data_IF_431380610147
#
_entry.id   IF_431380610147
#
_cell.length_a   1.000
_cell.length_b   1.000
_cell.length_c   1.000
_cell.angle_alpha   90.00
_cell.angle_beta   90.00
_cell.angle_gamma   90.00
#
_symmetry.space_group_name_H-M   'P 1'
#
loop_
_entity.id
_entity.type
_entity.pdbx_description
1 polymer ?
#
# COMPACT_ATOMS: atom_id res chain seq x y z
N UNK A 1 -2.62 38.07 27.52
CA UNK A 1 -2.05 36.89 27.23
C UNK A 1 -3.18 35.39 27.36
N UNK A 2 -4.09 35.36 26.29
CA UNK A 2 -4.91 33.97 26.37
C UNK A 2 -4.06 32.72 26.12
N UNK A 3 -3.33 31.94 26.99
CA UNK A 3 -3.39 30.33 26.34
C UNK A 3 -4.09 29.66 25.72
N UNK A 4 -4.11 30.06 24.17
CA UNK A 4 -5.14 29.02 23.54
C UNK A 4 -4.36 27.70 23.60
N UNK A 5 -4.58 26.78 24.55
CA UNK A 5 -4.65 25.19 24.80
C UNK A 5 -4.94 24.91 23.03
N UNK A 6 -3.90 24.03 22.02
CA UNK A 6 -5.18 23.50 21.32
C UNK A 6 -5.80 22.27 22.02
N UNK A 7 -7.23 22.24 21.36
CA UNK A 7 -8.12 21.46 21.74
C UNK A 7 -8.08 19.84 20.92
N UNK A 8 -7.19 19.01 21.59
CA UNK A 8 -7.10 17.93 21.10
C UNK A 8 -8.80 17.72 21.42
N UNK A 9 -9.61 17.77 20.48
CA UNK A 9 -10.30 17.19 20.72
C UNK A 9 -10.86 15.58 20.02
N UNK A 10 -10.75 14.79 20.95
CA UNK A 10 -10.68 13.40 20.99
C UNK A 10 -12.28 13.39 20.64
N UNK A 11 -12.47 13.18 19.85
CA UNK A 11 -13.87 13.01 19.19
C UNK A 11 -13.97 11.33 18.95
N UNK A 12 -15.01 10.97 19.87
CA UNK A 12 -15.96 9.72 19.69
C UNK A 12 -15.51 8.82 18.29
N UNK A 13 -14.97 7.90 18.27
CA UNK A 13 -14.68 7.66 16.93
C UNK A 13 -16.17 7.39 15.89
N UNK A 14 -15.93 7.62 14.73
CA UNK A 14 -16.85 7.63 13.49
C UNK A 14 -17.57 6.41 14.18
N UNK A 15 -19.21 6.63 13.88
CA UNK A 15 -20.50 5.43 13.84
C UNK A 15 -20.51 4.98 12.46
N UNK A 16 -20.49 4.46 11.64
CA UNK A 16 -20.87 4.25 10.12
C UNK A 16 -22.51 4.66 10.24
N UNK A 17 -23.55 4.03 11.14
CA UNK A 17 -25.30 4.61 10.53
C UNK A 17 -25.39 6.02 10.79
N UNK A 18 -24.52 6.50 12.02
CA UNK A 18 -25.07 7.80 12.45
C UNK A 18 -24.21 9.28 11.64
N UNK A 19 -22.85 8.69 11.19
CA UNK A 19 -22.53 9.31 10.12
C UNK A 19 -21.49 8.70 9.54
N UNK A 20 -22.66 8.26 7.87
CA UNK A 20 -21.92 7.06 7.06
C UNK A 20 -20.71 7.75 5.92
N UNK A 21 -21.15 9.58 5.72
CA UNK A 21 -20.48 9.98 4.95
C UNK A 21 -19.15 10.20 5.28
N UNK A 22 -18.92 11.04 6.43
CA UNK A 22 -17.53 10.74 7.30
C UNK A 22 -16.85 9.31 7.45
N UNK A 23 -17.78 8.41 7.73
CA UNK A 23 -17.06 7.37 8.22
C UNK A 23 -16.78 6.64 6.26
N UNK A 24 -16.93 7.07 5.39
CA UNK A 24 -16.52 6.56 4.04
C UNK A 24 -15.24 7.42 3.77
N UNK A 25 -15.48 8.95 4.07
CA UNK A 25 -14.05 9.37 3.39
C UNK A 25 -13.16 8.70 4.58
N UNK A 26 -13.36 8.78 5.68
CA UNK A 26 -12.31 7.86 7.05
C UNK A 26 -11.84 6.68 6.39
N UNK A 27 -12.43 6.30 5.58
CA UNK A 27 -12.46 4.85 4.45
C UNK A 27 -11.52 5.25 3.56
N UNK A 28 -12.13 6.29 2.76
CA UNK A 28 -10.54 6.53 1.56
C UNK A 28 -9.52 6.71 2.14
N UNK A 29 -9.22 7.82 3.52
CA UNK A 29 -7.99 8.38 3.80
C UNK A 29 -7.58 6.91 4.37
N UNK A 30 -7.93 6.29 4.94
CA UNK A 30 -7.54 4.92 5.35
C UNK A 30 -7.17 3.54 4.18
N UNK A 31 -7.57 3.70 3.06
CA UNK A 31 -6.81 3.02 2.12
C UNK A 31 -5.70 3.91 1.35
N UNK A 32 -5.46 4.80 1.84
CA UNK A 32 -4.82 5.92 1.29
C UNK A 32 -4.64 6.34 -0.33
N UNK A 33 -5.26 6.95 -0.55
CA UNK A 33 -6.01 7.36 -2.31
C UNK A 33 -4.78 6.89 -3.66
N UNK A 34 -3.60 7.31 -3.01
CA UNK A 34 -2.50 7.44 -4.17
C UNK A 34 -2.58 5.68 -4.62
N UNK A 35 -2.58 5.36 -3.26
CA UNK A 35 -1.87 3.33 -3.35
C UNK A 35 -3.07 2.93 -4.10
N UNK A 36 -4.25 3.28 -3.86
CA UNK A 36 -5.24 2.57 -5.01
C UNK A 36 -5.58 3.35 -6.21
N UNK A 37 -5.31 3.94 -6.25
CA UNK A 37 -4.95 4.84 -7.92
C UNK A 37 -3.68 4.22 -8.56
N UNK A 38 -2.79 4.00 -8.15
CA UNK A 38 -1.31 3.52 -8.55
C UNK A 38 -2.15 1.60 -8.49
N UNK A 39 -2.08 0.89 -7.81
CA UNK A 39 -2.99 -0.17 -8.00
C UNK A 39 -4.38 -0.22 -8.85
N UNK A 40 -4.84 0.09 -9.47
CA UNK A 40 -6.06 0.71 -10.20
C UNK A 40 -5.38 0.37 -11.43
N UNK A 41 -4.59 1.37 -12.40
CA UNK A 41 -3.85 1.53 -13.14
C UNK A 41 -2.81 0.40 -13.64
N UNK A 42 -2.59 -0.32 -12.08
CA UNK A 42 -1.52 -1.69 -12.76
C UNK A 42 -2.39 -2.59 -13.12
N UNK A 43 -3.57 -2.67 -12.38
CA UNK A 43 -4.67 -3.86 -12.57
C UNK A 43 -5.12 -3.47 -14.38
N UNK A 44 -5.87 -2.27 -14.83
CA UNK A 44 -6.03 -2.07 -15.85
C UNK A 44 -4.91 -2.17 -17.32
N UNK A 45 -3.46 -2.10 -16.86
CA UNK A 45 -2.20 -1.53 -17.33
C UNK A 45 -1.82 -3.07 -18.13
N UNK A 46 -2.09 -4.24 -17.04
CA UNK A 46 -1.71 -5.27 -17.59
C UNK A 46 -2.80 -6.01 -17.85
N UNK A 47 -4.22 -5.65 -17.42
CA UNK A 47 -5.41 -6.37 -18.17
C UNK A 47 -4.86 -6.07 -19.59
N UNK A 48 -5.51 -4.53 -20.18
CA UNK A 48 -4.94 -4.33 -21.59
C UNK A 48 -3.59 -5.05 -22.34
N UNK A 49 -2.51 -4.92 -21.72
CA UNK A 49 -1.19 -5.85 -22.08
C UNK A 49 -1.62 -7.01 -22.50
N UNK A 50 -2.08 -8.13 -21.86
CA UNK A 50 -2.87 -9.31 -21.94
C UNK A 50 -3.85 -10.17 -22.29
N UNK A 51 -4.34 -8.79 -22.66
CA UNK A 51 -5.48 -8.93 -23.46
C UNK A 51 -5.10 -8.92 -25.11
N UNK A 52 -3.94 -7.45 -25.40
CA UNK A 52 -3.41 -7.65 -26.57
C UNK A 52 -2.67 -8.64 -26.99
N UNK A 53 -2.11 -9.46 -26.10
CA UNK A 53 -0.90 -10.17 -26.36
C UNK A 53 -1.32 -11.58 -26.84
N UNK A 54 -2.84 -11.77 -26.35
CA UNK A 54 -3.53 -12.73 -26.13
C UNK A 54 -4.59 -12.83 -27.28
N UNK A 55 -4.72 -12.16 -28.12
CA UNK A 55 -5.28 -11.39 -29.00
C UNK A 55 -7.08 -11.68 -28.37
N UNK A 56 -7.25 -11.57 -27.50
CA UNK A 56 -8.62 -11.73 -26.66
C UNK A 56 -9.50 -10.83 -26.96
N UNK A 57 -10.54 -11.21 -26.81
CA UNK A 57 -11.93 -10.31 -27.27
C UNK A 57 -12.52 -9.80 -26.02
N UNK A 58 -13.00 -8.38 -25.78
CA UNK A 58 -13.88 -7.86 -24.53
C UNK A 58 -14.88 -8.38 -24.56
N UNK A 59 -15.09 -9.89 -23.74
CA UNK A 59 -16.31 -10.15 -23.32
C UNK A 59 -16.86 -10.17 -21.39
N UNK A 60 -18.38 -10.15 -21.52
CA UNK A 60 -18.71 -10.52 -20.37
C UNK A 60 -17.42 -11.08 -18.82
N UNK A 61 -17.03 -12.32 -19.44
CA UNK A 61 -16.38 -12.90 -18.44
C UNK A 61 -15.16 -12.59 -18.24
N UNK A 62 -14.36 -11.22 -18.84
CA UNK A 62 -12.98 -10.96 -19.14
C UNK A 62 -13.53 -10.12 -17.78
N UNK A 63 -14.71 -9.02 -18.20
CA UNK A 63 -15.04 -7.67 -17.18
C UNK A 63 -15.19 -8.33 -15.87
N UNK A 64 -15.76 -9.55 -15.58
CA UNK A 64 -16.14 -10.25 -14.66
C UNK A 64 -14.47 -10.21 -13.17
N UNK A 65 -13.56 -11.26 -14.58
CA UNK A 65 -12.36 -11.57 -14.32
C UNK A 65 -11.74 -9.89 -13.43
N UNK A 66 -11.80 -9.19 -14.39
CA UNK A 66 -10.67 -7.63 -14.37
C UNK A 66 -11.78 -7.09 -12.93
N UNK A 67 -13.14 -7.06 -12.80
CA UNK A 67 -13.32 -6.55 -11.80
C UNK A 67 -13.29 -7.34 -10.55
N UNK A 68 -13.50 -8.27 -10.58
CA UNK A 68 -13.02 -9.13 -9.43
C UNK A 68 -11.57 -8.96 -8.96
N UNK A 69 -10.61 -8.95 -10.02
CA UNK A 69 -9.06 -8.66 -9.44
C UNK A 69 -8.74 -7.45 -9.36
N UNK A 70 -9.48 -6.33 -9.21
CA UNK A 70 -9.68 -5.18 -9.15
C UNK A 70 -9.88 -4.69 -7.43
N UNK A 71 -11.18 -5.82 -7.42
CA UNK A 71 -11.76 -5.61 -6.11
C UNK A 71 -10.95 -6.16 -4.96
N UNK A 72 -9.93 -7.39 -5.43
CA UNK A 72 -9.50 -8.34 -4.39
C UNK A 72 -8.17 -7.65 -4.08
N UNK A 73 -7.23 -6.84 -5.28
CA UNK A 73 -6.35 -5.84 -5.65
C UNK A 73 -6.52 -5.11 -3.89
N UNK A 74 -7.81 -4.31 -4.59
CA UNK A 74 -7.81 -3.01 -3.44
C UNK A 74 -8.28 -3.72 -2.28
N UNK A 75 -9.28 -4.78 -1.65
CA UNK A 75 -9.27 -5.56 -0.63
C UNK A 75 -7.71 -5.77 -0.08
N UNK A 76 -6.83 -6.39 -0.82
CA UNK A 76 -5.43 -6.69 -0.56
C UNK A 76 -4.50 -5.06 0.07
N UNK A 77 -4.81 -3.97 -0.69
CA UNK A 77 -4.30 -2.76 -0.08
C UNK A 77 -4.31 -2.12 1.04
N UNK A 78 -5.76 -2.31 1.06
CA UNK A 78 -6.74 -1.77 2.38
C UNK A 78 -5.85 -2.98 3.22
N UNK A 79 -5.68 -4.06 3.41
CA UNK A 79 -4.63 -5.05 4.50
C UNK A 79 -3.76 -4.53 4.53
N UNK A 80 -2.58 -4.25 3.58
CA UNK A 80 -1.40 -4.22 4.14
C UNK A 80 -1.55 -2.57 4.48
N UNK A 81 -1.68 -1.38 3.49
CA UNK A 81 -1.47 0.01 4.21
C UNK A 81 -2.07 0.26 5.97
N UNK A 82 -3.85 -0.88 6.20
CA UNK A 82 -4.49 -0.40 7.42
C UNK A 82 -3.50 -1.68 8.53
N UNK A 83 -3.12 -2.20 8.19
CA UNK A 83 -2.08 -3.32 9.23
C UNK A 83 -1.18 -2.35 9.51
N UNK A 84 -0.69 -1.58 8.79
CA UNK A 84 0.89 -0.74 9.24
C UNK A 84 0.42 0.43 9.55
N UNK A 85 -1.07 1.39 9.46
CA UNK A 85 -1.31 2.02 10.67
C UNK A 85 -1.82 1.76 12.16
N UNK A 86 -2.12 0.30 12.21
CA UNK A 86 -2.69 -0.07 13.15
C UNK A 86 -1.33 -0.27 14.32
N UNK A 87 -0.03 -0.59 13.95
CA UNK A 87 1.05 -0.78 14.50
C UNK A 87 1.42 0.54 14.78
N UNK A 88 1.77 1.79 13.60
CA UNK A 88 2.47 2.99 13.64
C UNK A 88 1.65 3.64 14.41
N UNK A 89 0.58 3.65 14.90
CA UNK A 89 -0.45 4.62 16.08
C UNK A 89 0.23 5.57 16.21
N UNK A 90 1.09 5.42 17.23
CA UNK A 90 2.11 6.27 18.43
C UNK A 90 3.19 7.75 17.18
N UNK A 91 3.64 6.27 16.50
CA UNK A 91 4.57 7.09 15.17
C UNK A 91 3.36 7.85 14.10
N UNK A 92 2.34 8.05 13.57
CA UNK A 92 1.38 7.72 13.02
C UNK A 92 0.94 9.88 13.13
N UNK A 93 0.61 9.64 14.93
CA UNK A 93 0.53 10.43 15.83
C UNK A 93 1.25 11.89 15.34
N UNK A 94 2.62 11.68 15.51
CA UNK A 94 3.63 12.69 15.03
C UNK A 94 3.69 13.24 13.87
N UNK A 95 4.06 11.72 12.83
CA UNK A 95 4.23 12.39 11.51
C UNK A 95 3.48 12.69 10.58
N UNK A 96 2.17 12.12 10.96
CA UNK A 96 1.14 12.07 9.64
C UNK A 96 -0.53 12.12 10.40
N UNK A 97 -0.77 12.81 11.60
CA UNK A 97 -1.83 13.31 12.26
C UNK A 97 -3.16 13.30 12.03
N UNK A 98 -3.20 13.78 10.34
CA UNK A 98 -4.62 13.47 9.67
C UNK A 98 -5.05 11.75 9.39
N UNK A 99 -4.16 11.13 9.66
CA UNK A 99 -4.89 9.35 9.49
C UNK A 99 -5.82 8.81 10.40
N UNK A 100 -6.56 8.19 9.93
CA UNK A 100 -7.92 7.97 10.43
C UNK A 100 -7.56 7.33 11.54
N UNK A 101 -6.83 6.33 12.05
CA UNK A 101 -6.53 6.35 13.22
C UNK A 101 -5.50 7.05 14.14
N UNK A 102 -4.55 7.48 13.86
CA UNK A 102 -3.90 8.44 14.58
C UNK A 102 -5.19 9.70 15.00
N UNK A 103 -5.94 10.30 14.25
CA UNK A 103 -6.84 11.39 14.26
C UNK A 103 -8.11 10.97 15.17
N UNK A 104 -8.00 9.48 15.96
CA UNK A 104 -9.31 9.29 16.07
C UNK A 104 -10.41 8.99 16.01
N UNK A 105 -10.79 9.23 14.36
CA UNK A 105 -11.84 8.93 13.50
C UNK A 105 -12.63 7.53 13.43
N UNK A 106 -11.03 6.59 13.99
CA UNK A 106 -11.13 5.26 13.65
C UNK A 106 -10.59 4.66 15.08
N UNK A 107 -11.25 3.40 15.73
CA UNK A 107 -11.32 2.89 16.72
C UNK A 107 -10.08 1.63 16.58
N UNK A 108 -8.83 1.22 17.22
CA UNK A 108 -8.39 0.08 17.25
C UNK A 108 -9.10 -1.26 16.67
N UNK A 109 -9.91 -1.07 17.13
CA UNK A 109 -11.15 -2.22 17.05
C UNK A 109 -11.75 -2.15 15.93
N UNK A 110 -11.91 -0.97 15.34
CA UNK A 110 -12.88 -0.59 13.80
C UNK A 110 -11.93 -0.75 12.55
N UNK A 111 -10.64 0.22 13.01
CA UNK A 111 -9.33 -0.69 12.15
C UNK A 111 -9.10 -2.11 11.96
N UNK A 112 -9.15 -3.05 13.24
CA UNK A 112 -8.54 -4.48 12.75
C UNK A 112 -9.66 -5.00 12.18
N UNK A 113 -10.74 -4.74 12.67
CA UNK A 113 -11.46 -4.93 11.61
C UNK A 113 -12.08 -5.25 10.22
N UNK A 114 -12.10 -4.06 9.93
CA UNK A 114 -11.67 -3.42 8.51
C UNK A 114 -10.36 -4.03 7.52
N UNK A 115 -9.62 -4.34 8.37
CA UNK A 115 -8.19 -4.83 7.78
C UNK A 115 -8.47 -6.63 7.59
N UNK A 116 -8.77 -7.05 8.57
CA UNK A 116 -9.13 -8.67 8.80
C UNK A 116 -10.15 -8.87 7.67
N UNK A 117 -11.18 -7.94 7.58
CA UNK A 117 -12.14 -8.38 6.61
C UNK A 117 -11.75 -8.22 5.34
N UNK A 118 -10.91 -7.24 4.61
CA UNK A 118 -10.35 -6.89 3.71
C UNK A 118 -9.28 -7.97 3.41
N UNK A 119 -8.43 -7.99 4.13
CA UNK A 119 -7.47 -9.25 3.70
C UNK A 119 -8.39 -10.49 3.50
N UNK A 120 -9.68 -11.24 4.20
CA UNK A 120 -9.99 -12.36 4.03
C UNK A 120 -10.63 -11.82 2.65
N UNK A 121 -11.34 -10.83 2.24
CA UNK A 121 -11.95 -10.81 1.05
C UNK A 121 -10.87 -10.69 -0.22
N UNK A 122 -9.70 -10.23 -0.26
CA UNK A 122 -8.88 -10.34 -0.83
C UNK A 122 -8.69 -12.16 -0.93
N UNK A 123 -8.18 -12.52 0.00
CA UNK A 123 -7.71 -14.34 -0.55
C UNK A 123 -8.78 -14.98 -1.31
N UNK A 124 -10.29 -14.45 -0.50
CA UNK A 124 -11.18 -15.49 -0.87
C UNK A 124 -11.20 -14.89 -2.75
N UNK A 125 -11.53 -13.93 -2.68
CA UNK A 125 -11.88 -13.34 -4.48
C UNK A 125 -10.48 -14.24 -5.10
N UNK A 126 -9.65 -13.90 -4.03
CA UNK A 126 -8.47 -14.29 -5.46
C UNK A 126 -8.12 -15.58 -5.76
N UNK A 127 -8.93 -16.43 -4.30
CA UNK A 127 -9.02 -18.20 -4.64
C UNK A 127 -10.21 -18.27 -5.60
N UNK A 128 -11.11 -17.93 -5.75
CA UNK A 128 -12.25 -18.20 -6.73
C UNK A 128 -11.31 -17.54 -7.69
N UNK A 129 -11.15 -16.69 -8.46
CA UNK A 129 -10.83 -16.19 -9.65
C UNK A 129 -9.35 -16.75 -10.38
N UNK A 130 -8.37 -17.15 -9.59
CA UNK A 130 -7.59 -18.09 -9.85
C UNK A 130 -5.99 -18.73 -9.63
N UNK A 131 -5.72 -19.09 -9.50
CA UNK A 131 -4.62 -19.53 -8.92
C UNK A 131 -3.05 -18.78 -8.93
N UNK A 132 -2.75 -18.41 -9.91
CA UNK A 132 -1.79 -16.99 -9.78
C UNK A 132 -1.99 -15.65 -9.33
N UNK A 133 -3.59 -15.52 -9.42
CA UNK A 133 -3.72 -14.06 -8.35
C UNK A 133 -3.88 -14.52 -6.84
N UNK A 134 -4.39 -15.73 -6.66
CA UNK A 134 -3.94 -16.17 -5.01
C UNK A 134 -2.43 -16.43 -4.53
N UNK A 135 -1.83 -16.71 -5.32
CA UNK A 135 -0.42 -16.57 -5.01
C UNK A 135 0.22 -15.40 -4.94
N UNK A 136 0.02 -14.58 -6.04
CA UNK A 136 0.26 -13.29 -5.83
C UNK A 136 0.14 -12.55 -4.66
N UNK A 137 -1.73 -12.40 -4.35
CA UNK A 137 -2.02 -12.10 -3.23
C UNK A 137 -1.52 -12.30 -1.91
N UNK A 138 -1.46 -13.88 -1.83
CA UNK A 138 -1.03 -14.44 -0.38
C UNK A 138 0.35 -13.81 -0.23
N UNK A 139 1.36 -14.10 -1.07
CA UNK A 139 2.67 -13.23 -1.03
C UNK A 139 2.95 -11.70 -0.69
N UNK A 140 1.63 -11.15 -0.87
CA UNK A 140 1.65 -9.97 -1.01
C UNK A 140 1.52 -9.86 0.29
N UNK A 141 0.34 -10.11 0.97
CA UNK A 141 -0.23 -9.76 1.87
C UNK A 141 0.85 -10.53 3.24
N UNK A 142 1.94 -11.79 2.89
CA UNK A 142 2.61 -12.35 4.02
C UNK A 142 3.59 -11.35 3.94
N UNK A 143 4.22 -10.46 2.55
CA UNK A 143 5.05 -9.54 2.87
C UNK A 143 4.96 -8.46 3.53
N UNK A 144 3.66 -8.11 3.70
CA UNK A 144 3.30 -6.87 4.42
C UNK A 144 2.85 -7.24 6.07
N UNK A 145 2.24 -8.30 6.02
CA UNK A 145 1.99 -8.71 7.65
C UNK A 145 4.20 -8.65 8.29
N UNK A 146 4.93 -9.93 7.49
CA UNK A 146 5.57 -9.50 7.85
C UNK A 146 6.84 -8.14 8.12
N UNK A 147 6.44 -6.91 7.33
CA UNK A 147 7.05 -5.74 7.19
C UNK A 147 6.10 -4.77 8.45
N UNK A 148 5.03 -5.51 8.95
CA UNK A 148 4.65 -4.61 9.77
C UNK A 148 4.12 -5.11 11.28
N UNK A 149 4.29 -6.41 11.50
CA UNK A 149 3.89 -7.16 12.93
C UNK A 149 5.01 -7.46 13.70
N UNK A 150 4.99 -7.17 14.94
CA UNK A 150 5.87 -8.20 15.34
C UNK A 150 6.30 -9.47 15.93
N UNK A 151 6.83 -10.53 15.50
CA UNK A 151 8.55 -10.30 15.58
C UNK A 151 9.61 -9.50 14.76
N UNK A 152 8.91 -9.90 13.72
CA UNK A 152 9.42 -10.05 11.94
C UNK A 152 9.62 -8.12 12.30
N UNK A 153 9.03 -7.13 12.07
CA UNK A 153 8.66 -5.75 11.71
C UNK A 153 9.78 -5.64 10.59
N UNK A 154 9.87 -5.88 9.59
CA UNK A 154 11.18 -5.37 8.84
C UNK A 154 11.36 -4.00 8.28
N UNK A 155 10.26 -3.23 8.70
CA UNK A 155 10.31 -2.10 8.34
C UNK A 155 11.40 -1.49 9.44
N UNK A 156 11.92 -1.50 10.22
CA UNK A 156 12.43 -1.33 11.70
C UNK A 156 14.73 -1.35 10.72
N UNK A 157 14.38 -1.95 9.61
CA UNK A 157 15.97 -2.02 9.06
C UNK A 157 15.46 -1.55 7.70
N UNK A 158 16.05 -0.27 7.44
CA UNK A 158 15.77 0.64 5.71
C UNK A 158 16.20 -0.60 4.83
N UNK A 159 17.22 -1.49 4.75
CA UNK A 159 17.36 -2.68 3.29
C UNK A 159 15.98 -3.44 3.33
N UNK A 160 15.49 -3.96 4.60
CA UNK A 160 14.66 -5.10 4.14
C UNK A 160 13.32 -4.24 4.03
N UNK A 161 13.22 -2.77 4.73
CA UNK A 161 12.12 -2.33 4.27
C UNK A 161 11.84 -1.77 2.99
N UNK A 162 12.97 -1.57 2.22
CA UNK A 162 12.98 -0.91 0.72
C UNK A 162 12.62 -1.88 0.41
N UNK A 163 13.35 -3.49 0.37
CA UNK A 163 13.29 -4.57 -0.37
C UNK A 163 11.67 -4.83 -0.52
N UNK A 164 11.04 -5.20 0.60
CA UNK A 164 9.58 -5.48 0.87
C UNK A 164 8.34 -4.03 -0.78
N UNK A 165 9.27 -2.91 -0.67
CA UNK A 165 8.13 -2.27 -1.14
C UNK A 165 8.51 -2.59 -2.30
N UNK A 166 9.79 -2.75 -2.57
CA UNK A 166 10.22 -2.35 -4.19
C UNK A 166 9.94 -3.77 -5.17
N UNK A 167 9.75 -5.32 -4.16
CA UNK A 167 9.46 -6.10 -4.22
C UNK A 167 8.09 -6.61 -4.60
N UNK A 168 6.98 -5.89 -3.49
CA UNK A 168 5.55 -6.09 -3.76
C UNK A 168 5.38 -5.33 -4.87
N UNK A 169 5.34 -3.81 -4.98
CA UNK A 169 4.88 -2.99 -5.86
C UNK A 169 5.54 -3.10 -7.45
N UNK A 170 6.46 -3.24 -7.25
CA UNK A 170 7.92 -3.20 -8.44
C UNK A 170 7.38 -4.43 -9.19
N UNK A 171 7.56 -5.64 -8.53
CA UNK A 171 8.04 -6.96 -9.33
C UNK A 171 6.60 -7.94 -8.83
N UNK A 172 6.15 -7.89 -7.86
CA UNK A 172 5.10 -9.07 -7.27
C UNK A 172 3.93 -8.96 -7.68
N UNK A 173 3.16 -7.52 -7.80
CA UNK A 173 2.09 -7.17 -8.56
C UNK A 173 2.15 -7.32 -10.43
N UNK A 174 2.84 -7.19 -10.56
CA UNK A 174 3.12 -6.74 -12.00
C UNK A 174 3.44 -7.67 -12.60
N UNK A 175 4.40 -8.53 -11.98
CA UNK A 175 4.34 -10.44 -12.47
C UNK A 175 2.97 -11.40 -12.40
N UNK A 176 2.67 -10.87 -10.80
CA UNK A 176 1.25 -11.92 -11.28
C UNK A 176 0.27 -11.80 -11.75
N UNK A 177 0.04 -10.05 -11.71
CA UNK A 177 -1.19 -9.66 -12.46
C UNK A 177 -1.37 -10.20 -13.96
N UNK A 178 0.26 -9.93 -15.16
CA UNK A 178 -0.03 -10.59 -15.85
C UNK A 178 -0.51 -12.31 -16.18
N UNK A 179 0.37 -12.69 -15.21
CA UNK A 179 0.48 -14.02 -14.85
C UNK A 179 -1.29 -14.87 -14.80
N UNK A 180 -1.84 -13.83 -14.17
CA UNK A 180 -3.23 -14.39 -13.90
C UNK A 180 -3.90 -13.82 -15.32
N UNK A 181 -3.93 -12.62 -15.45
CA UNK A 181 -4.53 -12.74 -16.99
C UNK A 181 -4.32 -13.66 -18.02
N UNK A 182 -2.89 -13.59 -18.55
CA UNK A 182 -2.49 -14.47 -19.67
C UNK A 182 -2.99 -16.13 -18.94
N UNK A 183 -2.91 -16.63 -18.22
CA UNK A 183 -3.90 -18.08 -17.41
C UNK A 183 -5.22 -18.13 -18.12
N UNK A 184 -5.95 -17.23 -17.44
CA UNK A 184 -7.33 -17.29 -17.49
C UNK A 184 -7.93 -17.11 -19.41
N UNK A 185 -6.65 -16.50 -19.88
CA UNK A 185 -7.02 -16.37 -21.59
C UNK A 185 -6.68 -17.10 -21.92
N UNK A 186 -5.55 -18.04 -21.97
CA UNK A 186 -4.92 -18.84 -22.62
C UNK A 186 -4.96 -20.71 -22.18
N UNK A 187 -6.61 -20.49 -21.70
CA UNK A 187 -7.50 -21.75 -21.18
C UNK A 187 -6.24 -22.61 -20.28
N UNK A 188 -5.55 -21.80 -19.15
CA UNK A 188 -4.35 -22.51 -18.81
C UNK A 188 -3.59 -23.39 -19.04
N UNK A 189 -2.75 -22.14 -20.17
CA UNK A 189 -1.46 -22.07 -20.54
C UNK A 189 -0.58 -21.16 -20.29
N UNK A 190 0.39 -21.06 -18.86
CA UNK A 190 1.25 -20.36 -18.50
C UNK A 190 2.13 -19.57 -19.98
N UNK A 191 2.04 -18.04 -20.16
CA UNK A 191 2.82 -17.76 -21.01
C UNK A 191 4.25 -16.79 -19.86
N UNK A 192 5.23 -17.36 -20.59
CA UNK A 192 6.41 -16.13 -20.03
C UNK A 192 6.52 -14.97 -20.30
N UNK A 193 6.56 -13.91 -18.69
CA UNK A 193 6.43 -12.58 -19.50
C UNK A 193 7.14 -12.32 -20.60
N UNK A 194 6.61 -11.25 -21.78
CA UNK A 194 6.51 -10.43 -22.52
C UNK A 194 8.01 -9.40 -22.42
N UNK A 195 9.04 -8.97 -23.16
CA UNK A 195 9.93 -8.20 -23.39
C UNK A 195 8.87 -6.57 -22.98
N UNK A 196 7.83 -6.27 -23.21
CA UNK A 196 7.08 -5.47 -22.55
C UNK A 196 6.40 -5.59 -20.80
N UNK A 197 6.37 -6.54 -20.73
CA UNK A 197 5.77 -7.06 -19.41
C UNK A 197 6.91 -6.83 -18.48
N UNK A 198 8.25 -7.46 -18.90
CA UNK A 198 9.73 -6.39 -18.33
C UNK A 198 10.04 -5.00 -18.22
N UNK A 199 9.57 -4.57 -19.51
CA UNK A 199 9.92 -3.41 -19.72
C UNK A 199 9.10 -2.45 -18.37
N UNK A 200 7.49 -2.92 -18.68
CA UNK A 200 6.87 -2.07 -17.90
C UNK A 200 7.62 -2.46 -16.42
N UNK A 201 7.91 -3.57 -15.91
CA UNK A 201 8.22 -4.17 -14.31
C UNK A 201 9.53 -3.94 -14.15
N UNK A 202 10.30 -3.13 -14.99
CA UNK A 202 11.67 -2.51 -14.93
C UNK A 202 11.61 -1.06 -14.85
N UNK A 203 10.53 -0.76 -15.15
CA UNK A 203 10.65 1.11 -15.06
C UNK A 203 9.38 1.12 -13.64
N UNK A 204 8.47 0.95 -13.69
CA UNK A 204 7.72 1.01 -11.78
C UNK A 204 9.08 0.48 -10.60
N UNK A 205 9.92 -0.45 -10.81
CA UNK A 205 10.75 -1.17 -10.22
C UNK A 205 11.65 -0.05 -9.71
N UNK A 206 12.05 0.79 -11.01
CA UNK A 206 12.94 1.92 -10.60
C UNK A 206 12.42 3.30 -9.73
N UNK A 207 10.75 3.30 -10.19
CA UNK A 207 9.88 4.60 -9.22
C UNK A 207 9.96 3.89 -8.10
N UNK A 208 10.09 2.81 -8.02
CA UNK A 208 9.69 1.96 -6.42
C UNK A 208 10.57 2.24 -5.60
N UNK A 209 11.72 2.20 -6.07
CA UNK A 209 13.32 2.51 -5.68
C UNK A 209 12.94 3.50 -5.11
N UNK A 210 12.72 4.53 -5.71
CA UNK A 210 12.69 5.95 -5.54
C UNK A 210 11.89 6.48 -4.36
N UNK A 211 10.54 5.95 -4.42
CA UNK A 211 9.48 5.78 -3.55
C UNK A 211 9.82 5.20 -2.13
N UNK A 212 10.91 4.09 -2.09
CA UNK A 212 11.31 3.56 -1.02
C UNK A 212 12.06 4.36 -0.07
N UNK A 213 13.22 5.28 -0.89
CA UNK A 213 14.13 5.85 -0.27
C UNK A 213 13.49 7.25 0.37
N UNK A 214 12.57 7.95 -0.72
CA UNK A 214 11.84 9.26 0.16
C UNK A 214 10.76 9.16 0.82
N UNK A 215 10.58 8.13 1.01
CA UNK A 215 9.31 7.69 2.33
C UNK A 215 9.81 8.23 3.52
N UNK A 216 11.20 7.81 3.43
CA UNK A 216 11.76 7.37 4.95
C UNK A 216 11.86 9.29 5.46
N UNK A 217 11.84 10.25 4.99
CA UNK A 217 12.38 11.52 4.39
C UNK A 217 11.33 12.13 5.65
N UNK A 218 9.53 12.22 5.24
CA UNK A 218 8.96 12.81 6.07
C UNK A 218 9.27 12.10 7.71
N UNK A 219 9.39 10.88 7.37
CA UNK A 219 9.29 9.87 8.74
C UNK A 219 10.35 10.32 9.82
N UNK A 220 10.94 10.73 9.84
CA UNK A 220 12.33 11.18 10.61
C UNK A 220 12.08 11.31 11.88
N UNK A 221 11.35 12.17 12.01
CA UNK A 221 11.52 12.88 13.89
C UNK A 221 9.91 11.62 14.36
N UNK A 222 8.97 11.07 14.00
CA UNK A 222 8.61 10.00 14.40
C UNK A 222 10.13 8.67 14.65
N UNK A 223 10.14 8.67 13.78
CA UNK A 223 11.74 7.22 13.91
C UNK A 223 12.55 7.55 15.23
N UNK A 224 13.14 8.83 15.09
CA UNK A 224 14.11 8.76 16.12
C UNK A 224 13.58 8.78 17.58
N UNK A 225 12.72 8.77 17.25
CA UNK A 225 11.63 8.43 19.16
C UNK A 225 11.31 6.77 19.37
N UNK A 226 10.90 6.31 18.04
CA UNK A 226 10.68 4.80 18.40
C UNK A 226 11.47 3.77 17.59
N UNK A 227 12.70 4.30 16.62
CA UNK A 227 13.20 2.96 16.61
C UNK A 227 15.10 3.24 16.83
N UNK A 228 15.39 2.36 17.09
CA UNK A 228 16.79 2.25 17.88
C UNK A 228 17.69 3.34 16.91
N UNK A 229 18.88 3.87 17.36
CA UNK A 229 19.95 4.60 16.30
C UNK A 229 20.81 4.00 15.72
N UNK A 230 20.63 2.83 15.35
CA UNK A 230 21.77 1.30 15.10
C UNK A 230 21.85 1.24 14.06
N UNK A 231 21.54 1.56 13.45
CA UNK A 231 21.44 1.55 11.58
C UNK A 231 20.95 2.44 10.40
N UNK A 232 20.89 3.81 11.12
CA UNK A 232 20.26 5.07 10.29
C UNK A 232 21.33 5.27 9.24
N UNK A 233 21.46 5.41 7.99
CA UNK A 233 22.50 6.07 7.41
C UNK A 233 22.88 7.03 7.68
N UNK A 234 24.67 7.14 8.01
CA UNK A 234 25.36 8.31 8.23
C UNK A 234 25.61 9.69 6.77
N UNK A 235 24.84 9.49 5.66
CA UNK A 235 25.25 10.15 4.34
C UNK A 235 23.77 10.86 3.93
N UNK A 236 22.52 10.83 4.59
CA UNK A 236 21.47 11.61 4.21
C UNK A 236 21.57 12.64 5.66
N UNK A 237 21.74 12.68 6.85
CA UNK A 237 21.91 13.33 7.35
C UNK A 237 22.90 14.35 7.14
N UNK A 238 23.67 14.03 6.76
CA UNK A 238 25.16 14.90 6.52
C UNK A 238 24.45 16.08 5.49
N UNK A 239 23.93 15.76 4.37
CA UNK A 239 23.94 16.80 3.48
C UNK A 239 22.10 17.57 3.88
N UNK A 240 21.83 17.03 4.96
CA UNK A 240 20.61 17.82 5.69
C UNK A 240 20.72 18.97 6.69
N UNK A 241 22.26 18.62 7.06
CA UNK A 241 22.36 19.31 8.09
C UNK A 241 23.62 20.54 7.70
N UNK A 242 23.83 20.47 6.38
CA UNK A 242 24.05 21.48 5.73
C UNK A 242 23.64 22.83 5.03
N UNK A 243 21.82 22.54 5.09
CA UNK A 243 21.17 23.73 4.52
C UNK A 243 21.02 24.67 5.82
N UNK A 244 21.66 26.10 5.45
CA UNK A 244 21.46 26.64 6.47
C UNK A 244 20.09 27.43 7.21
N UNK A 245 18.97 27.19 6.56
CA UNK A 245 17.90 27.91 6.33
C UNK A 245 16.15 27.04 6.70
N UNK A 246 16.44 26.06 7.52
CA UNK A 246 15.53 25.04 8.43
C UNK A 246 14.17 25.04 7.75
N UNK A 247 13.97 25.89 6.48
CA UNK A 247 12.54 25.41 6.16
C UNK A 247 12.92 24.42 4.69
N UNK A 248 12.14 23.11 5.43
CA UNK A 248 12.00 21.98 4.27
C UNK A 248 10.54 22.22 3.51
N UNK A 249 11.30 22.86 1.82
CA UNK A 249 10.29 23.06 1.37
C UNK A 249 8.96 21.71 1.44
N UNK A 250 7.49 22.65 0.99
CA UNK A 250 6.43 22.07 1.46
C UNK A 250 6.41 21.06 -0.05
N UNK A 251 7.27 20.22 -0.11
CA UNK A 251 6.91 19.60 -1.56
C UNK A 251 5.53 19.09 -1.72
N UNK A 252 4.58 19.79 -2.26
CA UNK A 252 2.87 19.04 -2.71
C UNK A 252 3.12 18.07 -3.30
N UNK A 253 2.64 16.82 -3.00
CA UNK A 253 2.55 15.74 -3.43
C UNK A 253 0.86 15.18 -3.81
N UNK A 254 1.23 15.10 -5.08
CA UNK A 254 -0.13 14.79 -6.50
C UNK A 254 0.08 12.76 -5.64
#
# INVERSE_FOLDING_TARGET
MSQISPSTLTSAPLNPLKQPTGWFYALWKFSRPHTIIGTTLSVLALYVIALAITDGAIALSNLTQLLGTWISCCCGNIYIVGLNQLEDVEIDQINKPHLPIAAGEFSRRQAKLIVTIAGLCALLLARILGGWLFLMVSVSLAIGTAYSLPPIRLKRFPFWAALCIFSVRGAVVNLGLFLHFSWVWQQGEAMTPTPAVWGLTLFVLVFTVAIAIFKDVPDIDGDKLYISPRSRFDWVSQQCLTSPDGLLPSVIWV
#
